data_IF_974236345194
#
_entry.id   IF_974236345194
#
_cell.length_a   1.000
_cell.length_b   1.000
_cell.length_c   1.000
_cell.angle_alpha   90.00
_cell.angle_beta   90.00
_cell.angle_gamma   90.00
#
_symmetry.space_group_name_H-M   'P 1'
#
loop_
_entity.id
_entity.type
_entity.pdbx_description
1 polymer ?
#
# COMPACT_ATOMS: atom_id res chain seq x y z
N UNK A 1 4.17 36.04 29.24
CA UNK A 1 5.53 35.30 30.20
C UNK A 1 5.57 34.20 29.41
N UNK A 2 6.94 33.79 28.68
CA UNK A 2 7.00 32.81 27.19
C UNK A 2 7.44 31.75 28.41
N UNK A 3 6.82 30.56 28.38
CA UNK A 3 7.29 29.23 29.50
C UNK A 3 8.52 28.75 28.36
N UNK A 4 9.58 28.69 28.44
CA UNK A 4 10.55 27.53 27.73
C UNK A 4 10.21 26.16 28.30
N UNK A 5 10.12 25.23 26.83
CA UNK A 5 9.74 23.91 27.05
C UNK A 5 10.87 23.23 27.96
N UNK A 6 10.23 22.04 28.35
CA UNK A 6 10.39 21.25 29.48
C UNK A 6 11.91 20.80 29.08
N UNK A 7 12.83 20.67 29.40
CA UNK A 7 13.96 19.82 29.46
C UNK A 7 13.73 18.43 28.62
N UNK A 8 12.71 17.61 29.38
CA UNK A 8 12.15 16.38 29.09
C UNK A 8 12.28 15.73 27.69
N UNK A 9 11.36 16.68 27.06
CA UNK A 9 10.88 16.67 26.13
C UNK A 9 11.58 16.88 24.68
N UNK A 10 12.92 17.35 25.00
CA UNK A 10 14.11 17.46 24.15
C UNK A 10 14.99 16.21 24.05
N UNK A 11 14.87 15.00 25.05
CA UNK A 11 15.73 13.93 25.33
C UNK A 11 15.16 13.14 24.98
N UNK A 12 13.85 13.30 24.78
CA UNK A 12 12.87 12.17 23.75
C UNK A 12 12.99 11.62 22.45
N UNK A 13 12.72 13.29 22.14
CA UNK A 13 12.75 13.74 20.60
C UNK A 13 13.98 12.71 19.53
N UNK A 14 15.29 12.77 20.21
CA UNK A 14 16.29 12.27 19.71
C UNK A 14 16.28 10.81 19.68
N UNK A 15 15.65 10.31 20.35
CA UNK A 15 15.95 8.48 21.37
C UNK A 15 14.40 7.99 20.15
N UNK A 16 13.59 8.44 20.07
CA UNK A 16 12.68 8.34 19.31
C UNK A 16 13.04 8.59 17.32
N UNK A 17 13.53 9.66 17.35
CA UNK A 17 14.11 9.75 15.64
C UNK A 17 14.85 8.14 15.37
N UNK A 18 15.98 7.83 16.23
CA UNK A 18 16.89 6.87 15.64
C UNK A 18 15.76 6.13 16.08
N UNK A 19 15.21 5.50 16.78
CA UNK A 19 14.71 4.26 17.06
C UNK A 19 13.50 4.44 15.55
N UNK A 20 12.93 5.07 15.32
CA UNK A 20 12.32 5.37 13.64
C UNK A 20 12.66 4.85 12.78
N UNK A 21 14.39 5.63 12.88
CA UNK A 21 14.88 5.43 11.79
C UNK A 21 15.59 3.91 11.43
N UNK A 22 16.04 3.36 12.75
CA UNK A 22 16.30 1.64 12.77
C UNK A 22 15.16 1.01 12.26
N UNK A 23 13.76 1.11 12.66
CA UNK A 23 13.00 0.72 12.46
C UNK A 23 12.62 0.62 10.57
N UNK A 24 12.89 1.88 10.14
CA UNK A 24 12.99 1.89 8.78
C UNK A 24 14.06 1.09 8.37
N UNK A 25 15.26 1.20 8.76
CA UNK A 25 16.04 0.40 8.02
C UNK A 25 15.96 -0.82 7.66
N UNK A 26 15.23 -1.22 9.38
CA UNK A 26 14.91 -2.90 9.19
C UNK A 26 13.57 -3.65 8.42
N UNK A 27 12.89 -2.34 7.67
CA UNK A 27 11.56 -2.66 7.18
C UNK A 27 12.32 -2.55 5.51
N UNK A 28 13.19 -1.91 5.49
CA UNK A 28 14.09 -1.46 4.00
C UNK A 28 15.03 -2.68 3.62
N UNK A 29 15.52 -3.25 4.40
CA UNK A 29 16.17 -4.42 4.25
C UNK A 29 15.19 -5.64 4.37
N UNK A 30 14.18 -6.01 4.98
CA UNK A 30 13.50 -6.87 4.79
C UNK A 30 12.64 -6.40 3.21
N UNK A 31 12.61 -6.05 2.49
CA UNK A 31 11.84 -5.33 1.52
C UNK A 31 12.72 -6.10 0.14
N UNK A 32 14.27 -5.56 0.62
CA UNK A 32 15.38 -5.94 -0.24
C UNK A 32 15.49 -8.13 -0.35
N UNK A 33 15.33 -8.44 1.09
CA UNK A 33 15.40 -9.45 1.36
C UNK A 33 14.19 -10.34 0.32
N UNK A 34 12.74 -9.72 0.63
CA UNK A 34 11.86 -10.76 -0.42
C UNK A 34 12.25 -10.34 -1.38
N UNK A 35 12.35 -9.24 -2.00
CA UNK A 35 12.96 -8.80 -3.32
C UNK A 35 13.86 -9.85 -4.50
N UNK A 36 15.04 -10.11 -3.53
CA UNK A 36 16.05 -11.16 -4.21
C UNK A 36 16.16 -12.67 -3.71
N UNK A 37 14.98 -12.75 -2.56
CA UNK A 37 15.73 -14.18 -2.12
C UNK A 37 14.33 -14.56 -2.11
N UNK A 38 13.05 -14.21 -2.18
CA UNK A 38 11.61 -14.46 -1.95
C UNK A 38 11.16 -14.79 -0.59
N UNK A 39 9.86 -15.06 -0.64
CA UNK A 39 9.73 -15.61 0.53
C UNK A 39 9.63 -17.00 1.22
N UNK A 40 10.49 -17.71 0.75
CA UNK A 40 10.88 -18.96 1.30
C UNK A 40 12.61 -19.02 1.96
N UNK A 41 12.89 -17.81 1.09
CA UNK A 41 14.44 -17.76 1.81
C UNK A 41 14.25 -16.90 2.88
N UNK A 42 13.06 -15.51 3.37
CA UNK A 42 13.03 -14.83 4.49
C UNK A 42 13.08 -14.87 6.05
N UNK A 43 14.12 -14.98 6.41
CA UNK A 43 14.40 -14.99 7.74
C UNK A 43 14.94 -13.84 8.36
N UNK A 44 14.59 -13.62 9.90
CA UNK A 44 15.39 -12.50 10.83
C UNK A 44 16.23 -12.34 10.28
N UNK A 45 17.53 -13.09 10.55
CA UNK A 45 18.42 -13.27 10.74
C UNK A 45 19.54 -12.46 9.33
N UNK A 46 18.67 -12.55 7.89
CA UNK A 46 19.30 -12.19 7.23
C UNK A 46 18.70 -10.75 6.66
N UNK A 47 17.28 -10.56 7.28
CA UNK A 47 17.01 -9.35 7.39
C UNK A 47 17.98 -8.51 8.11
N UNK A 48 17.90 -8.87 9.52
CA UNK A 48 19.21 -8.48 10.36
C UNK A 48 20.93 -8.07 9.91
N UNK A 49 21.01 -9.30 8.95
CA UNK A 49 22.67 -8.65 8.23
C UNK A 49 22.14 -7.77 7.03
N UNK A 50 21.32 -7.76 6.48
CA UNK A 50 20.98 -6.79 5.31
C UNK A 50 20.49 -5.61 6.17
N UNK A 51 20.21 -5.40 7.05
CA UNK A 51 19.91 -3.88 7.74
C UNK A 51 21.37 -3.14 8.40
N UNK A 52 22.32 -4.14 8.65
CA UNK A 52 23.52 -3.90 9.25
C UNK A 52 23.38 -3.70 10.75
N UNK A 53 22.17 -3.90 11.47
CA UNK A 53 22.21 -4.19 12.85
C UNK A 53 22.08 -5.66 13.27
N UNK A 54 22.52 -5.68 14.77
CA UNK A 54 22.01 -7.21 15.70
C UNK A 54 20.81 -7.10 15.55
N UNK A 55 21.27 -8.82 15.66
CA UNK A 55 19.59 -9.93 15.37
C UNK A 55 18.85 -9.27 16.69
N UNK A 56 19.31 -8.84 17.89
CA UNK A 56 18.83 -8.66 19.12
C UNK A 56 17.88 -6.99 18.82
N UNK A 57 18.85 -6.66 17.92
CA UNK A 57 17.58 -5.10 17.64
C UNK A 57 16.65 -5.06 16.49
N UNK A 58 16.39 -5.70 15.91
CA UNK A 58 15.44 -6.53 14.97
C UNK A 58 13.87 -7.56 15.85
N UNK A 59 14.55 -8.41 16.82
CA UNK A 59 13.61 -8.80 18.12
C UNK A 59 13.11 -7.43 18.96
N UNK A 60 13.88 -6.39 18.84
CA UNK A 60 13.02 -5.46 19.83
C UNK A 60 12.09 -4.85 18.87
N UNK A 61 12.03 -5.12 17.97
CA UNK A 61 10.88 -4.24 16.98
C UNK A 61 10.08 -5.08 16.69
N UNK A 62 10.49 -6.76 16.19
CA UNK A 62 9.35 -7.45 15.78
C UNK A 62 9.83 -9.15 17.01
N UNK A 63 9.03 -9.44 17.31
CA UNK A 63 8.91 -10.69 18.42
C UNK A 63 9.55 -11.83 16.87
N UNK A 64 9.40 -11.90 15.62
CA UNK A 64 9.43 -12.82 14.96
C UNK A 64 8.90 -11.93 13.82
N UNK A 65 9.07 -13.44 12.41
CA UNK A 65 9.38 -13.13 11.22
C UNK A 65 8.32 -12.83 10.63
N UNK A 66 6.71 -13.11 11.29
CA UNK A 66 5.46 -12.85 10.53
C UNK A 66 5.17 -10.95 11.10
N UNK A 67 5.74 -10.81 12.35
CA UNK A 67 5.80 -9.44 12.44
C UNK A 67 5.94 -8.14 11.62
N UNK A 68 7.33 -8.56 11.11
CA UNK A 68 7.98 -8.26 10.24
C UNK A 68 7.18 -8.11 8.90
N UNK A 69 6.93 -9.38 8.29
CA UNK A 69 5.88 -9.32 7.04
C UNK A 69 4.88 -8.71 7.02
N UNK A 70 3.95 -8.57 8.47
CA UNK A 70 2.47 -8.24 8.88
C UNK A 70 3.39 -6.40 8.42
N UNK A 71 4.07 -5.62 9.11
CA UNK A 71 4.71 -4.47 9.27
C UNK A 71 4.25 -4.07 7.45
N UNK A 72 4.88 -4.55 6.71
CA UNK A 72 5.80 -4.48 5.16
C UNK A 72 4.73 -4.47 4.34
N UNK A 73 3.50 -5.69 4.57
CA UNK A 73 2.25 -5.28 4.63
C UNK A 73 1.46 -4.25 4.07
N UNK A 74 1.68 -3.58 5.88
CA UNK A 74 0.95 -2.55 6.15
C UNK A 74 1.20 -1.21 5.51
N UNK A 75 3.22 -0.85 5.37
CA UNK A 75 3.90 0.08 4.74
C UNK A 75 3.65 0.12 3.03
N UNK A 76 3.54 -1.34 2.45
CA UNK A 76 2.94 -1.50 1.02
C UNK A 76 1.45 -0.55 0.81
N UNK A 77 0.52 -1.22 1.42
CA UNK A 77 -0.52 -0.91 1.24
C UNK A 77 -0.83 1.06 1.70
N UNK A 78 -0.27 1.46 2.50
CA UNK A 78 0.29 2.87 2.78
C UNK A 78 0.72 3.52 1.84
N UNK A 79 1.72 3.26 1.05
CA UNK A 79 2.54 3.85 -0.29
C UNK A 79 1.64 3.43 -1.11
N UNK A 80 0.30 2.82 -1.04
CA UNK A 80 -0.51 2.31 -2.49
C UNK A 80 -2.05 3.55 -2.22
N UNK A 81 -2.36 3.79 -0.71
CA UNK A 81 -3.08 4.40 -0.20
C UNK A 81 -2.58 6.28 -0.47
N UNK A 82 -1.24 6.61 -0.31
CA UNK A 82 -1.10 7.85 -0.83
C UNK A 82 -0.94 8.32 -1.89
N UNK A 83 -0.73 7.21 -3.70
CA UNK A 83 -0.72 7.22 -4.33
C UNK A 83 -2.00 7.57 -4.66
N UNK A 84 -2.83 6.55 -4.13
CA UNK A 84 -4.75 6.83 -5.02
C UNK A 84 -5.09 8.47 -4.17
N UNK A 85 -5.04 8.64 -2.60
CA UNK A 85 -4.95 9.77 -2.56
C UNK A 85 -4.66 11.10 -3.48
N UNK A 86 -3.12 10.71 -3.72
CA UNK A 86 -2.36 12.08 -4.47
C UNK A 86 -3.45 12.13 -5.61
N UNK A 87 -4.01 11.35 -6.45
CA UNK A 87 -5.45 11.05 -7.60
C UNK A 87 -6.59 11.91 -7.45
N UNK A 88 -6.61 12.11 -6.32
CA UNK A 88 -8.10 12.25 -5.81
C UNK A 88 -7.88 13.79 -5.32
N UNK A 89 -6.73 14.48 -4.80
CA UNK A 89 -6.48 15.79 -4.34
C UNK A 89 -6.24 16.65 -5.84
N UNK A 90 -5.52 15.70 -7.12
CA UNK A 90 -5.39 16.38 -8.30
C UNK A 90 -6.78 16.78 -8.71
N UNK A 91 -7.57 15.31 -8.74
CA UNK A 91 -8.96 15.04 -9.38
C UNK A 91 -9.70 16.31 -9.19
N UNK A 92 -9.83 16.76 -7.27
CA UNK A 92 -10.55 17.91 -6.90
C UNK A 92 -9.89 18.97 -7.38
N UNK A 93 -8.58 18.98 -7.62
CA UNK A 93 -7.76 20.35 -8.02
C UNK A 93 -8.36 21.38 -9.63
N UNK A 94 -8.35 19.98 -10.42
CA UNK A 94 -8.71 19.91 -11.90
C UNK A 94 -9.33 18.50 -12.58
N UNK A 95 -10.66 18.55 -12.89
CA UNK A 95 -10.94 17.11 -12.90
C UNK A 95 -10.38 16.50 -14.37
N UNK A 96 -9.94 14.90 -13.95
CA UNK A 96 -9.30 14.54 -15.01
C UNK A 96 -10.00 13.92 -15.46
N UNK A 97 -9.81 14.13 -16.81
CA UNK A 97 -10.66 13.18 -18.12
C UNK A 97 -11.16 11.83 -18.16
N UNK A 98 -10.18 10.90 -17.38
CA UNK A 98 -9.91 9.44 -17.00
C UNK A 98 -9.49 9.07 -16.17
N UNK A 99 -10.46 9.28 -14.91
CA UNK A 99 -9.72 8.89 -13.51
C UNK A 99 -9.47 7.45 -12.92
N UNK A 100 -10.39 6.36 -14.09
CA UNK A 100 -9.94 5.20 -14.01
C UNK A 100 -8.51 4.65 -14.27
N UNK A 101 -8.20 4.99 -15.71
CA UNK A 101 -6.39 4.99 -16.00
C UNK A 101 -5.87 5.44 -14.75
N UNK A 102 -6.10 7.03 -14.43
CA UNK A 102 -5.38 7.88 -13.59
C UNK A 102 -4.96 7.14 -12.52
N UNK A 103 -6.03 6.08 -11.78
CA UNK A 103 -5.89 5.62 -10.21
C UNK A 103 -5.04 4.64 -10.39
N UNK A 104 -5.56 3.22 -11.85
CA UNK A 104 -4.65 1.78 -12.27
C UNK A 104 -3.27 2.65 -12.11
N UNK A 105 -3.11 3.47 -13.00
CA UNK A 105 -1.45 3.55 -14.21
C UNK A 105 -0.43 3.88 -12.65
N UNK A 106 -1.33 4.93 -11.58
CA UNK A 106 -0.54 5.19 -10.75
C UNK A 106 -0.05 4.02 -9.30
N UNK A 107 -1.35 2.84 -9.17
CA UNK A 107 -0.86 1.65 -8.98
C UNK A 107 -0.09 0.67 -9.49
N UNK A 108 -0.53 0.61 -10.48
CA UNK A 108 0.87 -0.14 -11.77
C UNK A 108 2.18 0.27 -11.04
N UNK A 109 2.28 1.33 -11.16
CA UNK A 109 3.70 2.11 -10.93
C UNK A 109 3.81 1.37 -9.72
N UNK A 110 3.09 1.36 -8.44
CA UNK A 110 3.46 1.42 -7.04
C UNK A 110 3.78 0.08 -6.86
N UNK A 111 3.06 -0.94 -7.52
CA UNK A 111 3.70 -2.31 -7.92
C UNK A 111 4.87 -2.60 -8.62
N UNK A 112 5.27 -1.92 -9.45
CA UNK A 112 6.56 -1.93 -9.83
C UNK A 112 7.69 -1.40 -9.33
N UNK A 113 7.40 -0.05 -8.69
CA UNK A 113 8.22 0.28 -7.58
C UNK A 113 8.79 -0.83 -6.44
N UNK A 114 8.18 -1.74 -5.83
CA UNK A 114 8.08 -2.34 -4.65
C UNK A 114 8.06 -3.94 -5.09
N UNK A 115 9.24 -4.52 -5.76
CA UNK A 115 9.38 -6.01 -5.89
C UNK A 115 9.19 -7.35 -4.96
N UNK A 116 9.28 -6.99 -3.44
CA UNK A 116 9.46 -7.27 -2.48
C UNK A 116 7.80 -7.35 -2.21
N UNK A 117 6.98 -6.69 -2.32
CA UNK A 117 5.43 -6.91 -2.38
C UNK A 117 5.04 -7.80 -3.32
N UNK A 118 5.63 -8.15 -4.36
CA UNK A 118 4.82 -9.27 -5.05
C UNK A 118 5.09 -10.46 -4.66
N UNK A 119 6.60 -10.52 -4.51
CA UNK A 119 7.24 -12.31 -3.29
C UNK A 119 6.38 -12.16 -2.09
N UNK A 120 6.12 -11.30 -1.46
CA UNK A 120 4.98 -11.43 -0.29
C UNK A 120 3.46 -11.90 -0.64
N UNK A 121 3.08 -11.29 -1.43
CA UNK A 121 1.93 -11.84 -2.05
C UNK A 121 1.87 -13.32 -2.57
N UNK A 122 3.04 -13.90 -3.43
CA UNK A 122 3.12 -14.97 -4.15
C UNK A 122 3.82 -16.28 -3.35
N UNK A 123 4.36 -15.36 -2.22
CA UNK A 123 5.35 -16.57 -1.31
C UNK A 123 4.47 -17.27 -0.33
N UNK A 124 3.32 -16.99 -0.24
CA UNK A 124 2.20 -17.88 0.72
C UNK A 124 2.67 -17.12 2.14
N UNK A 125 3.15 -16.14 2.16
CA UNK A 125 3.29 -15.15 3.81
C UNK A 125 1.63 -14.71 4.06
N UNK A 126 1.22 -14.62 2.99
CA UNK A 126 -0.34 -13.63 3.28
C UNK A 126 -1.41 -14.36 4.65
N UNK A 127 -1.30 -14.27 5.15
CA UNK A 127 -2.46 -14.68 6.69
C UNK A 127 -3.45 -13.74 6.85
N UNK A 128 -4.30 -14.11 7.78
CA UNK A 128 -5.58 -13.68 8.19
C UNK A 128 -5.18 -12.42 8.61
N UNK A 129 -4.08 -12.35 9.61
CA UNK A 129 -3.29 -11.47 10.32
C UNK A 129 -2.99 -10.03 9.79
N UNK A 130 -2.61 -10.35 8.21
CA UNK A 130 -2.04 -9.46 7.37
C UNK A 130 -3.27 -8.38 6.82
N UNK A 131 -4.38 -9.16 6.42
CA UNK A 131 -5.49 -8.88 5.93
C UNK A 131 -6.41 -8.06 6.72
N UNK A 132 -6.56 -8.23 8.18
CA UNK A 132 -6.90 -7.44 9.03
C UNK A 132 -6.03 -6.72 9.51
N UNK A 133 -4.23 -6.23 9.34
CA UNK A 133 -3.91 -5.08 9.47
C UNK A 133 -3.76 -4.20 8.35
N UNK A 134 -3.93 -5.12 7.65
CA UNK A 134 -3.93 -3.78 5.74
C UNK A 134 -5.67 -3.12 5.70
N UNK A 135 -6.56 -3.81 6.24
CA UNK A 135 -8.30 -3.39 6.51
C UNK A 135 -7.93 -1.78 6.57
N UNK A 136 -7.72 -0.99 7.46
CA UNK A 136 -7.63 0.33 7.52
C UNK A 136 -7.22 0.94 6.22
N UNK A 137 -6.60 0.51 6.09
CA UNK A 137 -5.42 1.69 4.87
C UNK A 137 -6.57 0.62 3.28
N UNK A 138 -6.65 -0.15 3.14
CA UNK A 138 -7.45 -0.77 2.17
C UNK A 138 -9.13 0.18 2.34
N UNK A 139 -9.42 0.61 2.96
CA UNK A 139 -10.84 1.33 3.44
C UNK A 139 -10.48 3.09 3.28
N UNK A 140 -9.09 3.29 3.57
CA UNK A 140 -8.67 4.73 2.92
C UNK A 140 -8.65 4.67 1.39
N UNK A 141 -8.00 3.45 0.89
CA UNK A 141 -7.96 3.96 -1.04
C UNK A 141 -9.78 3.78 -0.93
N UNK A 142 -10.60 3.01 -0.54
CA UNK A 142 -11.99 3.00 -1.07
C UNK A 142 -12.98 4.27 -0.80
N UNK A 143 -12.65 5.04 0.18
CA UNK A 143 -12.37 6.70 0.73
C UNK A 143 -12.31 7.59 -0.38
N UNK A 144 -10.93 7.38 -1.19
CA UNK A 144 -9.80 8.38 -1.88
C UNK A 144 -10.63 7.82 -3.54
N UNK A 145 -10.87 6.77 -3.71
CA UNK A 145 -11.93 6.23 -4.80
C UNK A 145 -13.25 6.81 -4.99
N UNK A 146 -13.58 7.01 -3.55
CA UNK A 146 -15.01 7.56 -3.68
C UNK A 146 -15.18 8.73 -3.73
N UNK A 147 -14.14 10.06 -3.36
CA UNK A 147 -14.07 11.21 -3.64
C UNK A 147 -14.05 11.76 -4.87
N UNK A 148 -13.48 10.67 -5.72
CA UNK A 148 -13.09 10.67 -7.13
C UNK A 148 -14.47 10.58 -8.15
N UNK A 149 -15.32 9.44 -7.34
CA UNK A 149 -15.98 9.14 -8.07
C UNK A 149 -17.63 10.46 -7.69
N UNK A 150 -17.51 10.58 -6.35
CA UNK A 150 -18.49 11.94 -6.01
C UNK A 150 -18.22 13.39 -6.91
N UNK A 151 -16.81 13.55 -7.69
CA UNK A 151 -16.96 14.87 -8.55
C UNK A 151 -17.28 14.38 -9.24
N UNK A 152 -16.75 12.90 -9.99
CA UNK A 152 -18.16 12.87 -11.79
C UNK A 152 -19.45 12.60 -12.11
N UNK A 153 -19.01 11.87 -10.51
CA UNK A 153 -20.99 11.59 -10.48
C UNK A 153 -21.89 12.24 -9.90
N UNK A 154 -21.78 13.55 -9.47
CA UNK A 154 -22.23 14.08 -8.34
C UNK A 154 -24.09 13.82 -7.69
N UNK A 155 -24.56 13.77 -8.92
CA UNK A 155 -25.93 13.01 -8.48
C UNK A 155 -26.05 11.73 -8.63
N UNK A 156 -25.19 10.73 -8.35
CA UNK A 156 -25.55 9.10 -7.58
C UNK A 156 -25.33 9.33 -6.03
N UNK A 157 -25.94 8.52 -5.39
CA UNK A 157 -26.28 8.25 -3.99
C UNK A 157 -24.89 8.55 -3.16
N UNK A 158 -24.16 8.95 -2.30
CA UNK A 158 -23.40 8.47 -1.65
C UNK A 158 -23.11 7.09 -1.06
N UNK A 159 -24.20 6.60 -0.88
CA UNK A 159 -24.04 4.52 -0.72
C UNK A 159 -24.02 4.08 -1.66
N UNK A 160 -24.48 4.37 -3.11
CA UNK A 160 -24.18 3.66 -4.36
C UNK A 160 -22.55 3.94 -4.46
N UNK A 161 -22.12 5.27 -4.52
CA UNK A 161 -20.49 5.55 -4.54
C UNK A 161 -19.35 4.69 -3.66
N UNK A 162 -20.06 4.97 -2.24
CA UNK A 162 -19.14 3.73 -1.46
C UNK A 162 -19.24 2.68 -1.74
N UNK A 163 -20.79 1.34 -2.60
CA UNK A 163 -20.48 0.45 -2.46
C UNK A 163 -19.43 0.01 -4.10
N UNK A 164 -19.53 1.51 -4.81
CA UNK A 164 -19.00 0.99 -6.11
C UNK A 164 -17.08 1.06 -5.74
N UNK A 165 -17.27 1.82 -4.68
CA UNK A 165 -15.35 2.45 -4.36
C UNK A 165 -14.87 0.54 -3.79
N UNK A 166 -15.21 0.17 -2.61
CA UNK A 166 -15.56 -0.71 -2.44
C UNK A 166 -15.19 -2.10 -3.38
N UNK A 167 -16.10 -2.25 -4.21
CA UNK A 167 -15.90 -2.93 -5.49
C UNK A 167 -14.92 -2.78 -6.24
N UNK A 168 -14.73 -1.64 -6.53
CA UNK A 168 -13.08 -1.35 -7.35
C UNK A 168 -12.05 -1.30 -6.79
N UNK A 169 -11.78 -1.31 -5.49
CA UNK A 169 -10.74 -1.52 -4.54
C UNK A 169 -10.33 -3.27 -4.27
N UNK A 170 -11.86 -3.74 -4.51
CA UNK A 170 -11.51 -5.33 -4.34
C UNK A 170 -11.39 -6.17 -5.46
N UNK A 171 -11.97 -5.56 -6.90
CA UNK A 171 -11.58 -6.68 -8.32
C UNK A 171 -10.28 -6.01 -8.30
N UNK A 172 -9.60 -4.40 -8.38
CA UNK A 172 -8.50 -4.01 -8.51
C UNK A 172 -7.22 -4.66 -7.71
N UNK A 173 -7.88 -5.13 -6.55
CA UNK A 173 -6.28 -5.77 -5.73
C UNK A 173 -6.35 -7.19 -6.31
N UNK A 174 -7.44 -7.89 -7.15
CA UNK A 174 -7.25 -9.09 -7.97
C UNK A 174 -6.80 -8.55 -9.26
N UNK A 175 -7.32 -7.86 -9.61
CA UNK A 175 -6.49 -7.98 -11.24
C UNK A 175 -4.84 -7.33 -11.17
N UNK A 176 -5.08 -6.96 -10.35
CA UNK A 176 -3.22 -6.38 -10.77
C UNK A 176 -2.08 -7.40 -9.67
N UNK A 177 -2.55 -8.00 -9.09
CA UNK A 177 -2.21 -9.41 -8.97
C UNK A 177 -2.03 -10.80 -9.28
N UNK A 178 -3.30 -10.91 -10.57
CA UNK A 178 -3.30 -11.46 -11.82
C UNK A 178 -2.04 -11.38 -13.03
N UNK A 179 -2.11 -9.76 -13.11
CA UNK A 179 -1.44 -9.49 -14.07
C UNK A 179 0.05 -9.47 -13.92
N UNK A 180 0.62 -9.12 -12.65
CA UNK A 180 1.68 -9.28 -11.91
C UNK A 180 2.11 -10.49 -11.68
N UNK A 181 1.22 -11.39 -11.63
CA UNK A 181 1.48 -12.94 -11.90
C UNK A 181 2.27 -13.29 -13.25
N UNK A 182 1.34 -13.26 -13.92
CA UNK A 182 1.67 -13.41 -15.24
C UNK A 182 2.70 -12.70 -15.97
N UNK A 183 3.25 -11.59 -15.76
CA UNK A 183 4.38 -10.70 -15.95
C UNK A 183 4.84 -9.85 -15.12
N UNK A 184 5.77 -9.88 -14.52
CA UNK A 184 6.49 -8.95 -13.95
C UNK A 184 6.40 -7.67 -14.34
N UNK A 185 6.37 -7.51 -15.34
CA UNK A 185 6.06 -6.07 -15.70
C UNK A 185 4.42 -5.48 -15.19
N UNK A 186 3.70 -6.13 -15.45
CA UNK A 186 2.21 -6.29 -15.37
C UNK A 186 1.86 -6.49 -16.74
N UNK A 187 1.17 -7.86 -16.80
CA UNK A 187 0.45 -7.80 -17.96
C UNK A 187 -0.49 -7.18 -19.03
N UNK A 188 0.00 -6.43 -19.71
CA UNK A 188 -1.07 -5.47 -20.68
C UNK A 188 -2.09 -5.69 -20.87
N UNK A 189 -2.16 -6.71 -21.84
CA UNK A 189 -3.59 -7.45 -22.31
C UNK A 189 -4.74 -7.46 -20.86
N UNK A 190 -4.25 -7.91 -19.74
CA UNK A 190 -5.46 -8.28 -18.70
C UNK A 190 -5.57 -6.94 -18.09
N UNK A 191 -4.23 -6.15 -18.03
CA UNK A 191 -4.79 -4.76 -17.32
C UNK A 191 -5.90 -3.65 -18.19
N UNK A 192 -5.77 -3.94 -19.49
CA UNK A 192 -5.91 -2.84 -20.74
C UNK A 192 -7.92 -3.65 -20.32
N UNK A 193 -8.08 -5.00 -20.22
CA UNK A 193 -9.17 -5.21 -20.01
C UNK A 193 -9.80 -4.77 -18.79
N UNK A 194 -9.04 -4.78 -17.71
CA UNK A 194 -9.15 -4.44 -16.63
C UNK A 194 -9.98 -2.95 -16.14
N UNK A 195 -9.15 -2.43 -17.02
CA UNK A 195 -9.57 -0.94 -17.18
C UNK A 195 -10.86 -0.24 -18.15
N UNK A 196 -11.12 -1.35 -18.70
CA UNK A 196 -12.04 -1.52 -19.87
C UNK A 196 -13.67 -1.72 -18.63
N UNK A 197 -12.63 -3.13 -18.29
CA UNK A 197 -14.57 -4.01 -16.99
C UNK A 197 -14.53 -2.55 -15.89
N UNK A 198 -13.65 -2.13 -14.99
CA UNK A 198 -14.01 -1.12 -13.94
C UNK A 198 -14.71 0.42 -14.72
N UNK A 199 -14.23 0.78 -16.02
CA UNK A 199 -15.25 1.67 -16.91
C UNK A 199 -16.60 1.11 -16.82
N UNK A 200 -16.73 0.20 -17.21
CA UNK A 200 -18.01 -0.10 -17.50
C UNK A 200 -18.91 -0.42 -16.72
N UNK A 201 -18.20 -0.91 -15.54
CA UNK A 201 -18.92 -1.21 -14.10
C UNK A 201 -19.41 -0.06 -13.40
N UNK A 202 -18.58 1.12 -13.02
CA UNK A 202 -18.76 2.08 -12.63
C UNK A 202 -19.65 3.07 -13.51
N UNK A 203 -19.86 3.55 -14.76
CA UNK A 203 -20.61 3.95 -15.62
C UNK A 203 -22.09 3.41 -15.55
N UNK A 204 -21.78 1.98 -15.70
CA UNK A 204 -23.41 1.64 -15.62
C UNK A 204 -23.79 1.23 -14.15
N UNK A 205 -23.14 1.96 -13.02
CA UNK A 205 -23.93 1.69 -11.43
C UNK A 205 -23.97 3.06 -11.13
N UNK A 206 -23.08 4.46 -11.91
CA UNK A 206 -23.25 5.72 -11.45
C UNK A 206 -23.56 6.96 -12.40
N UNK A 207 -24.22 5.92 -14.10
CA UNK A 207 -24.39 6.61 -14.85
C UNK A 207 -25.78 6.65 -15.20
#
# INVERSE_FOLDING_TARGET
>A
MNRAPSPDRLRNAPIQARSRERLRRVLDAADEVLAAEGAAAFTTTLVAARAGVPIGSVYRFFPDKQAIVEALAVRYWSDLEDLVAGVADADEATPIEDPVAAVLDVLIAGFRARPGFLALWYGGLRTEHIRDATRPTRTAIARSIERILAHHWPNASRRTRVRVAEMVVLTGDGLLREAFRRDRRGDRALLAEGKLMLRAYITTRLG
#
